data_IF_108011850668
#
_entry.id   IF_108011850668
#
_cell.length_a   1.000
_cell.length_b   1.000
_cell.length_c   1.000
_cell.angle_alpha   90.00
_cell.angle_beta   90.00
_cell.angle_gamma   90.00
#
_symmetry.space_group_name_H-M   'P 1'
#
loop_
_entity.id
_entity.type
_entity.pdbx_description
1 polymer ?
#
# COMPACT_ATOMS: atom_id res chain seq x y z
N UNK A 1 1.20 -2.88 -7.04
CA UNK A 1 1.60 -1.85 -5.87
C UNK A 1 -0.05 -1.65 -4.99
N UNK A 2 0.23 -2.68 -3.68
CA UNK A 2 -0.55 -2.69 -2.85
C UNK A 2 -0.54 -1.04 -2.34
N UNK A 3 -1.78 -0.27 -1.63
CA UNK A 3 -2.18 1.30 -1.64
C UNK A 3 -3.15 0.64 -0.49
N UNK A 4 -2.62 1.33 1.03
CA UNK A 4 -3.80 1.48 2.31
C UNK A 4 -4.19 2.37 1.39
N UNK A 5 -5.57 2.34 2.14
CA UNK A 5 -6.69 3.49 1.95
C UNK A 5 -7.80 3.12 2.98
N UNK A 6 -7.34 2.09 3.95
CA UNK A 6 -8.15 2.71 5.45
C UNK A 6 -8.34 3.88 5.77
N UNK A 7 -9.26 4.21 6.85
CA UNK A 7 -10.04 5.22 7.27
C UNK A 7 -8.69 5.92 8.01
N UNK A 8 -7.35 5.18 8.43
CA UNK A 8 -6.46 6.20 9.03
C UNK A 8 -5.71 7.10 8.10
N UNK A 9 -5.59 6.14 6.85
CA UNK A 9 -4.75 7.27 6.06
C UNK A 9 -5.37 8.26 5.37
N UNK A 10 -4.38 9.71 5.45
CA UNK A 10 -5.21 10.85 4.91
C UNK A 10 -5.01 11.07 3.66
N UNK A 11 -6.09 11.86 3.40
CA UNK A 11 -5.77 12.67 1.85
C UNK A 11 -4.29 13.72 1.69
N UNK A 12 -3.40 13.60 1.98
CA UNK A 12 -2.19 14.00 2.08
C UNK A 12 -1.27 12.96 1.91
N UNK A 13 -0.97 11.83 2.64
CA UNK A 13 -0.76 10.76 2.38
C UNK A 13 -1.26 10.04 1.27
N UNK A 14 -2.50 9.66 0.95
CA UNK A 14 -3.25 9.31 -0.50
C UNK A 14 -2.41 10.25 -1.91
N UNK A 15 -2.49 11.50 -1.80
CA UNK A 15 -1.65 12.61 -2.58
C UNK A 15 -0.55 11.93 -2.82
N UNK A 16 0.36 11.83 -1.88
CA UNK A 16 1.65 11.50 -1.59
C UNK A 16 2.18 9.77 -2.18
N UNK A 17 1.16 9.06 -1.91
CA UNK A 17 0.76 7.77 -2.68
C UNK A 17 0.73 8.08 -4.33
N UNK A 18 -0.27 8.65 -4.80
CA UNK A 18 -0.99 8.72 -5.90
C UNK A 18 0.91 9.69 -7.08
N UNK A 19 1.61 10.47 -6.44
CA UNK A 19 2.85 10.65 -7.14
C UNK A 19 3.39 9.53 -7.08
N UNK A 20 3.88 8.96 -5.87
CA UNK A 20 5.24 8.05 -6.28
C UNK A 20 4.41 6.77 -7.07
N UNK A 21 3.45 6.53 -6.91
CA UNK A 21 2.81 5.88 -8.06
C UNK A 21 3.35 6.31 -9.65
N UNK A 22 2.70 7.51 -10.03
CA UNK A 22 3.52 8.01 -10.87
C UNK A 22 4.50 7.97 -11.06
N UNK A 23 5.72 8.29 -10.62
CA UNK A 23 6.81 8.37 -10.64
C UNK A 23 7.24 6.91 -10.74
N UNK A 24 6.95 5.80 -9.71
CA UNK A 24 7.38 4.75 -10.48
C UNK A 24 7.02 4.11 -11.83
N UNK A 25 5.90 4.29 -12.28
CA UNK A 25 5.03 4.08 -13.32
C UNK A 25 5.95 4.71 -14.83
N UNK A 26 6.33 5.73 -14.43
CA UNK A 26 7.36 6.50 -15.37
C UNK A 26 8.75 5.70 -15.46
N UNK A 27 9.17 5.29 -14.07
CA UNK A 27 10.44 5.22 -13.93
C UNK A 27 10.95 3.43 -15.10
N UNK A 28 9.75 2.59 -15.06
CA UNK A 28 9.34 1.54 -15.36
C UNK A 28 9.01 1.25 -16.91
N UNK A 29 9.23 2.87 -17.53
CA UNK A 29 9.00 2.80 -19.39
C UNK A 29 8.05 3.37 -19.75
N UNK A 30 6.92 3.68 -18.60
CA UNK A 30 5.75 4.70 -18.82
C UNK A 30 4.68 3.21 -19.54
N UNK A 31 4.93 2.31 -19.63
CA UNK A 31 4.58 0.67 -19.91
C UNK A 31 3.46 0.32 -19.04
N UNK A 32 1.83 0.20 -19.54
CA UNK A 32 0.78 0.31 -18.91
C UNK A 32 0.43 -0.79 -18.27
N UNK A 33 0.98 -2.15 -18.45
CA UNK A 33 1.35 -3.27 -18.06
C UNK A 33 2.42 -3.83 -16.98
N UNK A 34 2.98 -2.84 -16.89
CA UNK A 34 4.01 -3.39 -16.04
C UNK A 34 4.03 -2.89 -14.70
N UNK A 35 3.07 -2.12 -14.52
CA UNK A 35 2.58 -1.51 -13.17
C UNK A 35 0.97 -2.00 -12.77
N UNK A 36 0.74 -2.99 -12.32
CA UNK A 36 -0.68 -2.86 -11.12
C UNK A 36 -1.02 -2.31 -10.27
N UNK A 37 -1.98 -1.88 -9.90
CA UNK A 37 -2.58 -1.15 -8.51
C UNK A 37 -3.48 -1.60 -7.87
N UNK A 38 -3.57 -1.66 -6.55
CA UNK A 38 -4.55 -2.55 -5.42
C UNK A 38 -4.34 -1.48 -4.38
N UNK A 39 -6.16 -1.01 -4.53
CA UNK A 39 -6.26 -0.19 -3.34
C UNK A 39 -6.72 -1.18 -1.99
N UNK A 40 -6.48 -1.03 -0.72
CA UNK A 40 -6.62 -2.24 0.31
C UNK A 40 -7.26 -1.13 1.46
N UNK A 41 -8.33 -1.69 1.42
CA UNK A 41 -9.23 -1.56 2.91
C UNK A 41 -10.13 -2.55 2.89
N UNK A 42 -10.03 -3.06 4.35
CA UNK A 42 -11.52 -4.11 5.06
C UNK A 42 -12.41 -3.90 4.23
N UNK A 43 -12.82 -2.25 4.10
CA UNK A 43 -14.31 -2.00 3.61
C UNK A 43 -14.56 -1.73 1.73
N UNK A 44 -13.23 -2.06 1.55
CA UNK A 44 -13.19 -1.68 -0.01
C UNK A 44 -13.65 -3.12 -0.43
N UNK A 45 -14.70 -3.25 -0.74
CA UNK A 45 -14.45 -4.85 -1.92
C UNK A 45 -14.69 -4.55 -3.39
N UNK A 46 -14.31 -3.88 -3.78
CA UNK A 46 -13.90 -3.59 -4.98
C UNK A 46 -12.79 -3.01 -5.71
N UNK A 47 -11.84 -3.78 -5.91
CA UNK A 47 -10.74 -3.33 -6.86
C UNK A 47 -10.67 -3.29 -8.49
N UNK A 48 -10.18 -2.50 -8.77
CA UNK A 48 -10.46 -2.46 -10.91
C UNK A 48 -8.46 -2.71 -11.09
N UNK A 49 -8.57 -3.43 -12.01
CA UNK A 49 -7.06 -3.77 -12.40
C UNK A 49 -7.21 -2.16 -13.07
N UNK A 50 -5.98 -1.31 -12.71
CA UNK A 50 -6.31 0.49 -12.79
C UNK A 50 -5.00 0.59 -13.33
N UNK A 51 -5.77 0.44 -15.10
CA UNK A 51 -4.59 0.85 -16.13
C UNK A 51 -4.48 2.81 -15.98
N UNK A 52 -4.39 3.50 -14.58
CA UNK A 52 -3.91 4.81 -14.71
C UNK A 52 -4.09 5.04 -13.05
N UNK A 53 -3.00 6.01 -12.89
CA UNK A 53 -3.45 6.87 -11.03
C UNK A 53 -4.39 7.57 -11.44
N UNK A 54 -5.02 8.00 -12.14
CA UNK A 54 -6.37 8.66 -12.05
C UNK A 54 -7.61 7.92 -12.21
N UNK A 55 -7.66 6.86 -11.60
CA UNK A 55 -8.76 6.22 -11.83
C UNK A 55 -9.30 5.16 -10.39
N UNK A 56 -8.33 5.87 -9.83
CA UNK A 56 -8.02 4.95 -8.30
C UNK A 56 -8.95 5.56 -7.42
N UNK A 57 -10.74 4.50 -7.24
CA UNK A 57 -11.42 5.15 -6.49
C UNK A 57 -11.06 4.62 -4.89
N UNK A 58 -11.17 5.94 -4.28
CA UNK A 58 -9.82 6.06 -3.05
C UNK A 58 -11.14 6.32 -1.24
N UNK A 59 -12.13 5.33 -1.67
CA UNK A 59 -12.87 5.34 -0.59
C UNK A 59 -12.53 4.48 0.45
N UNK A 60 -12.36 4.91 1.51
CA UNK A 60 -12.24 3.67 2.73
C UNK A 60 -12.46 4.41 3.75
N UNK A 61 -13.05 3.63 5.22
CA UNK A 61 -13.60 3.75 6.29
C UNK A 61 -13.55 2.88 6.94
N UNK A 62 -12.77 1.76 6.28
CA UNK A 62 -12.47 0.47 7.54
C UNK A 62 -10.98 0.59 8.10
N UNK A 63 -10.30 -0.46 9.18
CA UNK A 63 -8.92 -0.87 9.57
C UNK A 63 -8.57 -1.08 7.99
N UNK A 64 -7.00 -2.02 7.69
CA UNK A 64 -6.08 -2.49 6.70
C UNK A 64 -5.66 -3.63 6.86
N UNK A 65 -6.08 -4.68 6.14
CA UNK A 65 -5.20 -6.07 6.19
C UNK A 65 -4.71 -6.64 5.28
N UNK A 66 -3.23 -5.63 5.20
CA UNK A 66 -2.17 -6.39 3.96
C UNK A 66 -1.88 -7.49 3.69
N UNK A 67 -2.13 -8.63 4.54
CA UNK A 67 -1.74 -10.08 4.34
C UNK A 67 -3.07 -10.80 3.17
N UNK A 68 -4.19 -9.83 3.03
CA UNK A 68 -5.00 -10.02 2.00
C UNK A 68 -4.69 -9.45 0.75
N UNK A 69 -4.11 -7.77 0.50
CA UNK A 69 -3.32 -6.94 -0.65
C UNK A 69 -2.51 -7.81 -0.52
N UNK A 70 -1.50 -8.60 -0.34
CA UNK A 70 -0.56 -9.42 -0.66
C UNK A 70 -0.70 -11.16 -1.51
N UNK A 71 -1.43 -11.26 -0.39
CA UNK A 71 -2.17 -12.72 -1.48
C UNK A 71 -2.89 -12.81 -2.84
N UNK A 72 -3.06 -11.04 -2.71
CA UNK A 72 -3.96 -11.17 -3.93
C UNK A 72 -2.60 -10.39 -5.11
N UNK A 73 -1.91 -9.78 -4.81
CA UNK A 73 -0.75 -9.77 -5.37
C UNK A 73 0.04 -10.29 -6.22
N UNK A 74 -0.24 -11.45 -5.05
CA UNK A 74 1.12 -12.41 -5.44
C UNK A 74 0.03 -13.63 -5.64
N UNK A 75 -0.93 -13.42 -6.55
CA UNK A 75 -1.81 -14.49 -7.48
C UNK A 75 -1.57 -13.67 -8.93
N UNK A 76 -1.18 -12.73 -8.70
CA UNK A 76 -1.43 -11.89 -10.09
C UNK A 76 -0.89 -12.89 -11.37
N UNK A 77 -1.41 -12.55 -12.66
CA UNK A 77 -0.24 -12.61 -13.46
C UNK A 77 -0.07 -12.35 -14.55
N UNK A 78 0.66 -11.55 -14.60
CA UNK A 78 2.62 -11.83 -14.45
C UNK A 78 2.52 -11.94 -12.93
N UNK A 79 3.27 -12.82 -12.45
CA UNK A 79 3.32 -12.59 -11.10
C UNK A 79 4.51 -11.74 -10.93
N UNK A 80 4.49 -10.63 -9.84
CA UNK A 80 4.93 -9.73 -9.53
C UNK A 80 6.47 -9.92 -8.93
N UNK A 81 7.62 -9.29 -9.97
CA UNK A 81 8.83 -9.61 -9.46
C UNK A 81 9.26 -8.72 -7.97
N UNK A 82 8.11 -7.52 -7.81
CA UNK A 82 8.40 -6.42 -6.96
C UNK A 82 7.01 -6.07 -6.46
N UNK A 83 6.80 -6.25 -4.82
CA UNK A 83 5.68 -6.11 -4.47
C UNK A 83 5.96 -4.50 -3.73
N UNK A 84 4.98 -3.43 -4.15
CA UNK A 84 5.42 -2.09 -3.54
C UNK A 84 4.17 -2.09 -2.58
N UNK A 85 4.21 -1.15 -1.25
CA UNK A 85 3.13 -1.32 -0.20
C UNK A 85 3.17 0.18 -0.04
N UNK A 86 2.25 0.75 -0.22
CA UNK A 86 2.36 2.35 0.09
C UNK A 86 1.17 2.50 1.27
N UNK A 87 1.48 2.81 2.75
CA UNK A 87 1.12 2.62 4.08
C UNK A 87 1.36 3.39 5.47
N UNK A 88 0.36 3.81 6.09
CA UNK A 88 1.02 4.40 7.34
C UNK A 88 1.09 3.53 8.18
N UNK A 89 1.25 2.00 8.21
CA UNK A 89 1.82 1.29 8.79
C UNK A 89 0.86 0.36 10.24
N UNK A 90 -0.24 0.51 9.60
CA UNK A 90 -1.65 0.59 10.91
C UNK A 90 -2.17 -0.60 10.47
N UNK A 91 -1.47 -1.88 10.17
CA UNK A 91 -1.84 -3.12 9.86
C UNK A 91 -1.23 -4.44 10.29
N UNK A 92 -1.84 -5.34 10.27
CA UNK A 92 -1.20 -6.95 10.07
C UNK A 92 -0.27 -6.98 8.83
N UNK A 93 0.85 -7.29 9.11
CA UNK A 93 1.87 -7.65 8.84
C UNK A 93 1.87 -8.99 7.87
N UNK A 94 1.79 -9.75 6.68
CA UNK A 94 2.11 -11.25 6.53
C UNK A 94 3.79 -11.50 7.27
N UNK A 95 3.33 -12.85 7.67
CA UNK A 95 4.18 -13.29 8.79
C UNK A 95 5.38 -14.19 7.86
N UNK A 96 5.21 -14.48 6.94
CA UNK A 96 6.41 -14.87 6.16
C UNK A 96 6.85 -13.86 4.47
N UNK A 97 7.98 -14.44 4.46
CA UNK A 97 8.22 -13.38 3.27
C UNK A 97 8.08 -13.76 2.23
N UNK A 98 7.25 -12.74 1.29
CA UNK A 98 6.77 -13.42 0.09
C UNK A 98 7.90 -13.49 -0.79
N UNK A 99 7.53 -14.17 -1.90
CA UNK A 99 8.51 -14.72 -2.90
C UNK A 99 9.40 -13.65 -3.75
N UNK A 100 8.82 -12.80 -3.70
CA UNK A 100 9.14 -11.29 -4.76
C UNK A 100 10.01 -9.96 -3.73
N UNK A 101 10.34 -9.39 -4.35
CA UNK A 101 11.11 -8.26 -3.50
C UNK A 101 10.05 -7.36 -3.36
N UNK A 102 10.07 -6.76 -1.71
CA UNK A 102 8.77 -6.08 -1.42
C UNK A 102 9.31 -4.65 -0.60
N UNK A 103 8.96 -3.71 -0.95
CA UNK A 103 9.09 -2.35 -0.87
C UNK A 103 8.25 -1.86 0.41
N UNK A 104 7.98 -0.94 1.54
CA UNK A 104 7.54 -0.59 1.72
C UNK A 104 7.37 0.74 1.50
N UNK A 105 7.06 1.75 1.51
CA UNK A 105 6.44 3.25 1.32
C UNK A 105 5.90 3.55 2.91
N UNK A 106 6.70 4.02 3.57
CA UNK A 106 6.13 4.08 4.97
C UNK A 106 5.38 5.54 5.25
N UNK A 107 4.51 5.80 5.17
CA UNK A 107 4.19 7.46 5.41
C UNK A 107 4.55 8.00 7.16
N UNK A 108 4.66 9.07 7.22
CA UNK A 108 5.77 9.37 8.48
C UNK A 108 4.54 9.78 9.39
N UNK A 109 4.20 9.11 10.56
CA UNK A 109 3.49 9.25 11.37
C UNK A 109 4.10 9.65 12.89
N UNK A 110 3.42 10.50 13.52
CA UNK A 110 4.07 10.94 14.73
C UNK A 110 3.41 10.43 16.20
N UNK A 111 2.13 9.84 15.87
CA UNK A 111 2.00 8.76 16.89
C UNK A 111 0.85 7.55 16.19
N UNK A 112 0.97 6.42 15.99
CA UNK A 112 -0.45 5.52 16.04
C UNK A 112 -1.56 5.96 16.29
N UNK A 113 -2.21 6.07 15.07
CA UNK A 113 -3.97 6.29 15.89
C UNK A 113 -4.98 5.15 15.45
N UNK A 114 -5.29 4.77 16.80
CA UNK A 114 -6.88 4.16 16.47
C UNK A 114 -7.40 4.84 17.19
N UNK A 115 -8.61 5.25 16.79
CA UNK A 115 -9.81 6.07 17.39
C UNK A 115 -10.32 5.25 18.52
N UNK A 116 -10.52 3.73 18.35
CA UNK A 116 -11.14 3.29 19.03
C UNK A 116 -10.65 2.28 20.49
N UNK A 117 -9.07 2.42 19.92
CA UNK A 117 -8.02 1.88 21.10
C UNK A 117 -6.86 2.47 21.05
N UNK A 118 -6.56 3.53 22.24
CA UNK A 118 -5.94 4.11 22.35
C UNK A 118 -4.61 4.00 22.68
N UNK A 119 -4.33 2.48 23.11
CA UNK A 119 -3.06 1.82 23.72
C UNK A 119 -3.07 0.95 22.18
N UNK A 120 -3.65 0.96 20.96
CA UNK A 120 -2.96 0.48 19.64
C UNK A 120 -1.63 0.63 19.50
N UNK A 121 -0.59 -0.78 19.42
CA UNK A 121 0.48 -0.26 18.84
C UNK A 121 0.73 -1.04 17.74
N UNK A 122 0.97 -0.42 16.45
CA UNK A 122 1.07 -1.32 15.20
C UNK A 122 2.33 -1.92 15.16
N UNK A 123 2.04 -2.80 14.24
CA UNK A 123 3.66 -4.20 14.22
C UNK A 123 4.60 -3.34 13.33
N UNK A 124 5.72 -3.50 13.45
CA UNK A 124 6.63 -2.60 12.70
C UNK A 124 6.58 -3.43 11.62
N UNK A 125 6.97 -2.65 10.41
CA UNK A 125 7.40 -3.50 9.04
C UNK A 125 8.58 -4.29 9.00
N UNK A 126 8.15 -6.00 8.90
CA UNK A 126 8.95 -6.85 8.85
C UNK A 126 10.08 -6.67 8.46
N UNK A 127 11.46 -7.19 9.27
CA UNK A 127 12.75 -7.32 8.13
C UNK A 127 13.04 -7.56 6.94
N UNK A 128 12.47 -8.24 6.77
CA UNK A 128 12.40 -8.79 4.91
C UNK A 128 12.33 -7.59 4.00
N UNK A 129 11.19 -7.01 4.55
CA UNK A 129 10.76 -5.70 3.87
C UNK A 129 11.51 -4.51 3.53
N UNK A 130 12.12 -3.86 2.71
CA UNK A 130 13.03 -2.85 2.22
C UNK A 130 11.47 -1.60 2.63
N UNK A 131 12.11 -0.65 3.76
CA UNK A 131 11.10 0.75 4.26
C UNK A 131 11.55 1.82 3.81
N UNK A 132 11.30 2.75 2.88
CA UNK A 132 11.35 4.00 2.57
C UNK A 132 10.13 5.18 2.93
N UNK A 133 10.66 5.86 3.79
CA UNK A 133 9.81 6.91 4.47
C UNK A 133 9.60 7.74 3.17
N UNK A 134 7.91 7.92 2.80
CA UNK A 134 7.83 9.36 1.55
C UNK A 134 6.96 10.43 2.44
N UNK A 135 6.92 11.85 1.53
CA UNK A 135 6.74 12.61 2.01
C UNK A 135 7.21 13.50 3.12
N UNK A 136 8.93 13.36 3.21
CA UNK A 136 10.05 13.88 4.20
C UNK A 136 10.38 14.76 3.27
N UNK A 137 9.94 16.03 2.60
CA UNK A 137 10.25 16.78 1.43
C UNK A 137 10.28 17.87 1.99
#
# INVERSE_FOLDING_TARGET
>A
MVIDTSGSVSDAELGSALLEVAAISRAVGGRRDLVSVLPCDAAARVVHPLCRAEDIPLVGGGGTDLRTGFARALRSRPRPDVVVVLTDGQTPWPTSRPSCRTVVGLFPRARPVDEENPDYVPDSPPDWARVVVIGAR
#
